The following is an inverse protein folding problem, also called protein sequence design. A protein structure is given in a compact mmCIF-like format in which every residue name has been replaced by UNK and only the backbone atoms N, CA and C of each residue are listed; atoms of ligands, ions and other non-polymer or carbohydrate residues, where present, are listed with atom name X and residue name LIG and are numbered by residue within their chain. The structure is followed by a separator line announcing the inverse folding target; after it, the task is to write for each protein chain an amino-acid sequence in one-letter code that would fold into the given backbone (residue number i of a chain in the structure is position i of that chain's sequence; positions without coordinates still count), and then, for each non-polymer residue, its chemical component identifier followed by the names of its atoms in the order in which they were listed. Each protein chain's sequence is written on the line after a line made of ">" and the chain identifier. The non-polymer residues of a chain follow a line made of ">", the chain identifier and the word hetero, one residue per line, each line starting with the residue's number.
data_IF_973113777754
#
_entry.id   IF_973113777754
#
_cell.length_a   1.000
_cell.length_b   1.000
_cell.length_c   1.000
_cell.angle_alpha   90.00
_cell.angle_beta   90.00
_cell.angle_gamma   90.00
#
_symmetry.space_group_name_H-M   'P 1'
#
loop_
_entity.id
_entity.type
_entity.pdbx_description
1 polymer ?
#
# COMPACT_ATOMS: atom_id res chain seq x y z
N UNK A 1 14.14 80.25 25.82
CA UNK A 1 15.08 80.80 26.90
C UNK A 1 14.37 79.46 27.67
N UNK A 2 15.92 79.09 28.55
CA UNK A 2 16.20 78.25 29.43
C UNK A 2 15.46 78.13 30.49
N UNK A 3 14.71 77.12 31.29
CA UNK A 3 14.73 77.11 32.82
C UNK A 3 14.44 75.99 33.13
N UNK A 4 15.20 75.06 33.92
CA UNK A 4 14.87 73.93 34.16
C UNK A 4 13.97 73.54 35.64
N UNK A 5 14.00 73.22 35.88
CA UNK A 5 13.69 72.29 37.71
C UNK A 5 12.80 71.70 38.07
N UNK A 6 12.59 70.63 39.00
CA UNK A 6 11.82 69.41 39.68
C UNK A 6 10.62 69.18 40.42
N UNK A 7 10.53 68.03 39.74
CA UNK A 7 10.02 67.10 40.91
C UNK A 7 9.14 67.57 41.63
N UNK A 8 7.67 66.55 42.04
CA UNK A 8 8.07 66.01 43.04
C UNK A 8 6.65 64.89 42.78
N UNK A 9 7.13 63.40 43.22
CA UNK A 9 6.78 62.19 42.76
C UNK A 9 5.13 62.23 44.15
N UNK A 10 3.98 61.71 43.93
CA UNK A 10 3.23 60.81 44.42
C UNK A 10 2.77 59.53 43.70
N UNK A 11 3.54 58.75 44.60
CA UNK A 11 2.55 57.40 43.37
C UNK A 11 1.05 56.90 44.01
N UNK A 12 0.51 56.76 43.71
CA UNK A 12 -0.68 55.74 43.92
C UNK A 12 -0.72 54.87 42.92
N UNK A 13 -0.02 53.36 43.83
CA UNK A 13 0.15 52.01 42.61
C UNK A 13 -1.70 51.40 42.83
N UNK A 14 -1.66 51.52 42.04
CA UNK A 14 -3.29 50.69 41.03
C UNK A 14 -2.85 49.32 40.87
N UNK A 15 -2.31 47.87 41.99
CA UNK A 15 -2.07 47.02 41.90
C UNK A 15 -2.90 46.31 40.51
N UNK A 16 -2.08 46.06 39.53
CA UNK A 16 -2.89 45.41 38.54
C UNK A 16 -2.52 43.94 38.71
N UNK A 17 -2.99 43.10 39.21
CA UNK A 17 -3.11 41.25 39.49
C UNK A 17 -3.19 41.06 37.84
N UNK A 18 -1.95 40.35 37.50
CA UNK A 18 -1.60 39.32 36.44
C UNK A 18 -2.57 38.02 36.22
N UNK A 19 -3.39 37.94 36.04
CA UNK A 19 -4.49 36.76 36.03
C UNK A 19 -3.72 36.24 34.90
N UNK A 20 -2.83 35.58 35.46
CA UNK A 20 -2.42 33.92 34.47
C UNK A 20 -3.33 33.01 33.98
N UNK A 21 -3.67 33.26 33.26
CA UNK A 21 -4.61 32.08 32.74
C UNK A 21 -3.61 30.61 31.90
N UNK A 22 -3.29 29.69 33.08
CA UNK A 22 -3.02 28.42 32.45
C UNK A 22 -3.98 28.22 31.45
N UNK A 23 -2.88 28.27 30.10
CA UNK A 23 -4.33 27.32 29.23
C UNK A 23 -3.32 26.08 29.29
N UNK A 24 -3.86 24.93 30.22
CA UNK A 24 -3.34 23.79 30.04
C UNK A 24 -4.15 23.10 28.59
N UNK A 25 -2.85 22.49 27.96
CA UNK A 25 -3.31 21.96 26.54
C UNK A 25 -3.87 20.81 26.36
N UNK A 26 -5.23 21.07 25.87
CA UNK A 26 -5.91 19.96 26.06
C UNK A 26 -5.48 19.01 25.40
N UNK A 27 -5.05 17.99 26.17
CA UNK A 27 -4.73 16.80 25.54
C UNK A 27 -6.69 16.17 25.06
N UNK A 28 -6.26 15.77 23.67
CA UNK A 28 -7.44 14.96 23.24
C UNK A 28 -7.02 13.48 24.05
N UNK A 29 -8.13 13.46 24.83
CA UNK A 29 -8.44 12.21 24.92
C UNK A 29 -8.75 11.39 23.52
N UNK A 30 -8.02 10.64 23.52
CA UNK A 30 -8.50 9.66 22.03
C UNK A 30 -9.32 8.68 22.93
N UNK A 31 -10.48 8.59 22.37
CA UNK A 31 -11.20 7.21 23.13
C UNK A 31 -10.48 6.27 22.61
N UNK A 32 -10.07 5.18 23.51
CA UNK A 32 -9.68 3.97 23.44
C UNK A 32 -10.61 3.04 22.28
N UNK A 33 -10.29 3.00 21.01
CA UNK A 33 -10.90 1.97 20.02
C UNK A 33 -10.83 0.69 20.49
N UNK A 34 -12.51 0.29 20.30
CA UNK A 34 -12.91 -0.98 20.94
C UNK A 34 -12.08 -1.64 20.60
N UNK A 35 -11.71 -2.98 21.32
CA UNK A 35 -10.58 -3.61 21.23
C UNK A 35 -10.80 -5.10 19.80
N UNK A 36 -12.22 -5.07 19.29
CA UNK A 36 -12.14 -5.66 18.39
C UNK A 36 -12.24 -5.45 17.15
N UNK A 37 -11.48 -4.21 16.60
CA UNK A 37 -10.81 -3.37 15.58
C UNK A 37 -9.60 -3.16 15.61
N UNK A 38 -8.63 -3.85 16.62
CA UNK A 38 -7.54 -3.74 17.31
C UNK A 38 -7.00 -4.39 16.08
N UNK A 39 -5.61 -3.82 15.30
CA UNK A 39 -4.73 -4.45 14.38
C UNK A 39 -3.75 -4.66 15.37
N UNK A 40 -3.52 -6.26 15.17
CA UNK A 40 -2.13 -6.69 15.57
C UNK A 40 -1.29 -7.02 15.47
N UNK A 41 0.50 -6.83 15.52
CA UNK A 41 1.57 -7.52 14.79
C UNK A 41 2.14 -8.00 15.69
N UNK A 42 2.54 -8.86 14.92
CA UNK A 42 4.00 -10.78 15.48
C UNK A 42 4.83 -9.75 14.42
N UNK A 43 6.55 -10.51 15.07
CA UNK A 43 7.36 -10.43 14.23
C UNK A 43 8.33 -11.46 14.81
N UNK A 44 8.39 -12.53 13.62
CA UNK A 44 9.18 -13.47 13.96
C UNK A 44 10.37 -13.72 12.60
N UNK A 45 11.43 -14.26 13.39
CA UNK A 45 12.44 -14.82 11.90
C UNK A 45 12.39 -15.95 11.71
N UNK A 46 12.28 -16.59 10.41
CA UNK A 46 11.99 -17.67 10.35
C UNK A 46 13.24 -18.58 10.86
N UNK A 47 13.28 -19.68 11.08
CA UNK A 47 14.35 -20.26 11.23
C UNK A 47 14.72 -20.94 10.20
N UNK A 48 15.75 -20.98 10.00
CA UNK A 48 16.41 -21.27 8.99
C UNK A 48 16.26 -21.04 7.10
N UNK A 49 17.27 -19.84 7.28
CA UNK A 49 17.79 -19.11 6.01
C UNK A 49 18.19 -17.83 6.14
N UNK A 50 18.69 -17.35 4.64
CA UNK A 50 18.95 -15.81 4.31
C UNK A 50 17.80 -15.28 4.44
N UNK A 51 16.67 -15.45 5.10
CA UNK A 51 15.37 -14.59 4.86
C UNK A 51 15.20 -13.59 5.92
N UNK A 52 14.95 -12.31 5.10
CA UNK A 52 14.72 -11.33 5.95
C UNK A 52 13.31 -11.46 6.73
N UNK A 53 13.47 -10.78 8.36
CA UNK A 53 12.16 -10.98 9.31
C UNK A 53 10.61 -10.84 9.09
N UNK A 54 10.08 -10.98 9.30
CA UNK A 54 8.59 -11.24 8.89
C UNK A 54 8.16 -10.24 10.17
N UNK A 55 7.26 -9.46 9.17
CA UNK A 55 6.22 -8.84 10.26
C UNK A 55 4.60 -9.23 9.80
N UNK A 56 3.79 -9.75 10.64
CA UNK A 56 2.38 -10.11 10.87
C UNK A 56 1.79 -9.20 11.23
N UNK A 57 0.84 -8.56 10.10
CA UNK A 57 -0.35 -7.84 10.59
C UNK A 57 -1.61 -8.50 10.66
N UNK A 58 -2.61 -8.61 11.82
CA UNK A 58 -3.56 -8.91 11.93
C UNK A 58 -4.75 -8.46 11.99
N UNK A 59 -6.36 -8.37 11.56
CA UNK A 59 -7.26 -7.38 11.73
C UNK A 59 -8.38 -8.58 12.07
N UNK A 60 -9.39 -8.62 12.68
CA UNK A 60 -10.29 -9.60 12.52
C UNK A 60 -10.29 -11.14 12.00
N UNK A 61 -10.50 -11.42 10.68
CA UNK A 61 -9.86 -12.48 9.97
C UNK A 61 -9.00 -12.39 8.94
N UNK A 62 -8.56 -11.14 8.84
CA UNK A 62 -7.85 -11.05 7.95
C UNK A 62 -6.14 -10.94 8.41
N UNK A 63 -5.12 -11.58 7.62
CA UNK A 63 -3.93 -11.18 7.73
C UNK A 63 -2.94 -10.92 6.72
N UNK A 64 -1.95 -10.56 7.35
CA UNK A 64 -0.88 -9.83 5.94
C UNK A 64 0.47 -10.32 6.66
N UNK A 65 1.52 -10.71 5.37
CA UNK A 65 2.75 -11.20 5.96
C UNK A 65 3.55 -10.03 5.53
N UNK A 66 4.40 -9.53 6.13
CA UNK A 66 5.59 -8.37 5.29
C UNK A 66 7.17 -9.12 5.82
N UNK A 67 7.16 -9.14 4.25
CA UNK A 67 8.91 -9.21 4.68
C UNK A 67 9.98 -7.91 5.20
N UNK A 68 10.22 -7.54 6.22
CA UNK A 68 11.11 -6.41 6.33
C UNK A 68 12.56 -6.75 5.47
N UNK A 69 12.70 -6.84 4.40
CA UNK A 69 13.90 -7.02 3.60
C UNK A 69 14.23 -5.16 2.65
N UNK A 70 13.81 -4.20 3.23
CA UNK A 70 14.36 -3.30 2.91
C UNK A 70 13.28 -2.59 1.49
N UNK A 71 13.11 -3.41 0.89
CA UNK A 71 12.34 -3.24 -0.36
C UNK A 71 11.45 -1.77 -0.34
N UNK A 72 10.51 -1.78 0.86
CA UNK A 72 9.51 -1.28 0.84
C UNK A 72 9.76 -0.56 2.28
N UNK A 73 10.53 1.06 1.60
CA UNK A 73 11.06 1.88 2.41
C UNK A 73 10.14 2.54 3.90
N UNK A 74 8.92 2.73 3.77
CA UNK A 74 8.14 2.80 4.95
C UNK A 74 7.55 2.02 6.08
N UNK A 75 8.43 0.92 6.14
CA UNK A 75 8.75 -0.30 7.12
C UNK A 75 10.09 -0.09 7.29
N UNK A 76 11.14 1.01 6.83
CA UNK A 76 12.37 1.18 7.40
C UNK A 76 12.10 1.08 9.38
N UNK A 77 11.45 2.34 9.30
CA UNK A 77 11.31 2.31 11.09
C UNK A 77 11.01 1.47 11.87
N UNK A 78 10.03 0.71 11.32
CA UNK A 78 9.67 -1.12 12.03
C UNK A 78 10.76 -2.11 11.59
N UNK A 79 11.52 -2.13 10.86
CA UNK A 79 12.57 -2.82 10.78
C UNK A 79 14.00 -2.63 11.66
N UNK A 80 14.31 -1.03 11.79
CA UNK A 80 15.13 -0.98 12.66
C UNK A 80 14.22 -0.98 14.08
N UNK A 81 13.15 -0.34 14.20
CA UNK A 81 12.54 -1.11 15.83
C UNK A 81 12.44 -1.95 16.49
N UNK A 82 12.24 -3.39 15.44
CA UNK A 82 11.99 -4.08 15.72
C UNK A 82 13.36 -5.62 15.88
N UNK A 83 14.78 -4.90 15.47
CA UNK A 83 15.74 -4.86 15.27
C UNK A 83 16.30 -4.86 16.78
N UNK A 84 15.88 -4.46 17.97
CA UNK A 84 16.75 -3.94 18.84
C UNK A 84 16.14 -4.89 19.67
N UNK A 85 16.77 -4.47 21.34
CA UNK A 85 16.74 -5.31 21.90
C UNK A 85 15.30 -5.55 22.86
N UNK A 86 15.14 -6.20 23.70
CA UNK A 86 14.29 -7.19 24.34
C UNK A 86 13.52 -5.82 25.22
N UNK A 87 12.86 -5.24 25.11
CA UNK A 87 12.00 -4.35 26.17
C UNK A 87 10.76 -3.57 25.37
N UNK A 88 10.20 -2.27 25.33
CA UNK A 88 8.84 -1.58 24.93
C UNK A 88 9.33 -1.03 24.00
N UNK A 89 8.32 -1.28 22.50
CA UNK A 89 9.05 -0.88 21.33
C UNK A 89 7.89 0.69 20.73
N UNK A 90 8.15 1.00 20.30
CA UNK A 90 7.34 1.76 18.95
C UNK A 90 7.78 1.97 17.83
N UNK A 91 7.00 2.11 16.41
CA UNK A 91 7.37 2.48 15.55
C UNK A 91 6.20 2.80 14.47
N UNK A 92 6.22 3.72 13.48
CA UNK A 92 5.59 4.34 12.92
C UNK A 92 5.41 3.91 11.38
N UNK A 93 4.60 3.20 10.75
CA UNK A 93 4.89 2.95 8.81
C UNK A 93 4.04 4.21 8.73
N UNK A 94 4.66 4.77 7.46
CA UNK A 94 3.58 6.49 6.80
C UNK A 94 3.90 5.94 5.31
N UNK A 95 2.80 5.72 4.69
CA UNK A 95 1.98 5.63 3.70
C UNK A 95 1.57 6.66 2.90
N UNK A 96 1.21 7.11 1.53
CA UNK A 96 -0.09 7.64 1.66
C UNK A 96 -1.11 7.24 1.68
N UNK A 97 -1.75 6.42 1.48
CA UNK A 97 -2.87 5.59 2.39
C UNK A 97 -2.91 5.92 3.86
N UNK A 98 -2.15 6.15 4.64
CA UNK A 98 -2.00 6.89 5.76
C UNK A 98 -1.34 6.15 6.65
N UNK A 99 -1.45 6.44 8.10
CA UNK A 99 -0.10 6.13 9.01
C UNK A 99 -0.75 5.15 10.19
N UNK A 100 0.36 4.18 10.34
CA UNK A 100 0.40 2.96 11.02
C UNK A 100 0.89 3.12 11.98
N UNK A 101 0.54 3.63 13.13
CA UNK A 101 1.16 3.60 14.71
C UNK A 101 1.50 2.02 15.46
N UNK A 102 2.29 1.85 15.49
CA UNK A 102 2.54 0.42 16.39
C UNK A 102 2.96 0.29 17.63
N UNK A 103 2.89 0.13 18.72
CA UNK A 103 3.39 -0.02 20.03
C UNK A 103 3.24 -1.68 20.58
N UNK A 104 4.17 -2.13 21.51
CA UNK A 104 4.18 -3.82 22.15
C UNK A 104 6.04 -3.93 22.56
N UNK A 105 6.06 -4.90 22.82
CA UNK A 105 7.11 -5.61 23.53
C UNK A 105 7.58 -6.38 22.61
N UNK A 106 9.47 -6.35 22.55
CA UNK A 106 10.32 -7.76 21.86
C UNK A 106 10.21 -8.04 23.30
N UNK A 107 10.19 -9.42 23.17
CA UNK A 107 11.56 -10.64 23.81
C UNK A 107 12.99 -11.26 23.20
N UNK A 108 12.86 -10.20 21.79
CA UNK A 108 14.74 -10.23 21.90
C UNK A 108 14.61 -9.62 20.55
N UNK A 109 15.69 -9.65 19.34
CA UNK A 109 15.44 -8.68 18.33
C UNK A 109 14.23 -9.69 17.31
N UNK A 110 13.64 -8.76 16.78
CA UNK A 110 12.54 -9.77 15.60
C UNK A 110 12.03 -10.68 16.28
N UNK A 111 11.59 -10.95 17.35
CA UNK A 111 10.50 -11.58 18.24
C UNK A 111 9.77 -10.69 19.22
N UNK A 112 8.45 -10.60 18.76
CA UNK A 112 7.49 -10.07 19.82
C UNK A 112 5.99 -9.56 19.03
N UNK A 113 5.85 -8.65 20.23
CA UNK A 113 3.90 -8.40 20.07
C UNK A 113 3.85 -7.25 20.17
N UNK A 114 2.40 -7.30 19.37
CA UNK A 114 1.75 -5.70 19.98
C UNK A 114 0.41 -5.32 19.33
N UNK A 115 0.37 -4.11 19.47
CA UNK A 115 -0.92 -3.74 18.29
C UNK A 115 -0.57 -2.62 17.79
N UNK A 116 -1.36 -2.21 16.76
CA UNK A 116 -1.24 -0.55 15.84
C UNK A 116 -2.60 0.00 15.85
N UNK A 117 -2.67 1.18 15.48
CA UNK A 117 -3.78 2.12 15.25
C UNK A 117 -3.56 2.40 13.99
N UNK A 118 -4.47 2.32 13.02
CA UNK A 118 -4.45 3.09 11.78
C UNK A 118 -5.12 4.15 11.79
N UNK A 119 -4.50 5.29 11.00
CA UNK A 119 -5.32 6.32 10.91
C UNK A 119 -5.65 6.81 9.14
N UNK A 120 -6.92 6.48 8.20
CA UNK A 120 -6.71 6.84 7.00
C UNK A 120 -6.26 8.08 6.69
N UNK A 121 -5.89 8.51 5.21
CA UNK A 121 -5.19 9.75 4.66
C UNK A 121 -6.47 10.48 3.75
N UNK A 122 -6.71 11.37 4.02
CA UNK A 122 -7.97 11.88 3.40
C UNK A 122 -7.89 12.69 1.83
N UNK A 123 -6.05 13.00 2.06
CA UNK A 123 -5.94 13.89 0.68
C UNK A 123 -5.80 12.70 -0.20
N UNK A 124 -5.02 11.15 0.33
CA UNK A 124 -5.10 10.18 -0.92
C UNK A 124 -6.50 10.03 -1.29
N UNK A 125 -7.48 9.48 -0.35
CA UNK A 125 -8.56 9.26 -0.75
C UNK A 125 -9.47 10.22 -1.55
N UNK A 126 -9.22 11.63 -1.42
CA UNK A 126 -9.35 12.60 -2.81
C UNK A 126 -8.58 12.04 -3.64
N UNK A 127 -7.56 12.04 -3.59
CA UNK A 127 -6.29 11.79 -4.84
C UNK A 127 -6.92 10.54 -5.68
N UNK A 128 -7.32 9.67 -5.42
CA UNK A 128 -7.73 8.42 -5.95
C UNK A 128 -9.29 8.84 -6.34
N UNK A 129 -10.37 9.57 -5.67
CA UNK A 129 -11.55 9.94 -5.96
C UNK A 129 -11.43 11.16 -7.32
N UNK A 130 -10.49 11.52 -7.69
CA UNK A 130 -10.08 12.68 -8.52
C UNK A 130 -9.84 12.21 -9.74
N UNK A 131 -9.30 10.68 -9.70
CA UNK A 131 -8.65 9.85 -10.61
C UNK A 131 -10.31 9.04 -11.11
N UNK A 132 -11.44 9.04 -10.56
CA UNK A 132 -12.59 8.20 -10.70
C UNK A 132 -12.72 7.34 -9.84
N UNK A 133 -11.35 6.43 -9.31
CA UNK A 133 -10.74 5.13 -8.60
C UNK A 133 -12.32 5.56 -7.07
N UNK A 134 -13.32 6.70 -6.87
CA UNK A 134 -14.01 6.77 -5.42
C UNK A 134 -13.40 7.26 -4.53
N UNK A 135 -14.14 6.58 -3.51
CA UNK A 135 -13.13 7.41 -2.08
C UNK A 135 -12.87 5.88 -1.30
N UNK A 136 -12.14 5.65 -0.77
CA UNK A 136 -12.12 4.65 -0.58
C UNK A 136 -12.32 4.55 1.32
N UNK A 137 -12.82 3.35 1.53
CA UNK A 137 -13.15 3.36 3.04
C UNK A 137 -11.62 3.30 4.21
N UNK A 138 -12.07 4.08 5.35
CA UNK A 138 -10.73 3.21 6.33
C UNK A 138 -10.27 1.63 6.05
N UNK A 139 -11.06 0.95 5.69
CA UNK A 139 -10.45 -0.80 5.92
C UNK A 139 -9.63 -1.08 4.08
N UNK A 140 -10.46 -0.16 3.10
CA UNK A 140 -9.85 -0.14 2.10
C UNK A 140 -8.14 0.55 1.73
N UNK A 141 -7.94 1.81 2.40
CA UNK A 141 -6.39 2.51 2.69
C UNK A 141 -5.68 1.68 3.64
N UNK A 142 -6.11 0.78 4.96
CA UNK A 142 -5.05 0.15 5.33
C UNK A 142 -5.00 -0.92 4.61
N UNK A 143 -6.00 -1.67 3.42
CA UNK A 143 -5.40 -2.59 3.08
C UNK A 143 -4.35 -2.29 1.69
N UNK A 144 -4.55 -0.90 0.87
CA UNK A 144 -3.57 -0.42 0.27
C UNK A 144 -2.27 -0.20 0.75
N UNK A 145 -2.05 0.00 2.02
CA UNK A 145 -0.89 0.12 2.87
C UNK A 145 -0.36 -1.19 3.06
N UNK A 146 -1.02 -1.91 3.31
CA UNK A 146 -0.45 -3.84 3.78
C UNK A 146 0.11 -3.87 2.11
N UNK A 147 -0.77 -3.27 0.78
CA UNK A 147 0.10 -4.04 -0.47
C UNK A 147 0.43 -2.84 -1.26
N UNK A 148 1.27 -1.95 -0.91
CA UNK A 148 1.72 -0.46 -0.95
C UNK A 148 0.99 -0.25 -2.54
N UNK A 149 -0.25 -0.10 -2.55
CA UNK A 149 -1.51 0.55 -3.63
C UNK A 149 -1.09 1.98 -3.36
N UNK A 150 -0.21 2.66 -4.26
CA UNK A 150 -0.44 4.17 -4.38
C UNK A 150 -0.87 4.95 -5.63
N UNK A 151 -1.16 6.38 -5.50
CA UNK A 151 -1.26 7.01 -6.23
C UNK A 151 -0.64 6.86 -7.85
N UNK A 152 0.83 6.56 -7.61
CA UNK A 152 1.82 6.36 -8.72
C UNK A 152 1.21 5.06 -9.46
N UNK A 153 0.64 4.21 -9.01
CA UNK A 153 0.69 2.92 -9.68
C UNK A 153 -1.33 3.07 -10.54
N UNK A 154 -1.71 3.58 -9.63
CA UNK A 154 -3.34 4.50 -10.17
C UNK A 154 -2.77 4.87 -11.76
N UNK A 155 -1.70 5.98 -11.51
CA UNK A 155 -1.38 7.43 -12.78
C UNK A 155 -1.00 5.78 -13.85
N UNK A 156 -0.19 4.56 -13.32
CA UNK A 156 0.58 4.21 -14.26
C UNK A 156 -0.48 3.03 -15.21
N UNK A 157 -1.42 2.95 -14.48
CA UNK A 157 -2.36 1.95 -14.88
C UNK A 157 -3.29 2.85 -15.86
N UNK A 158 -3.78 3.72 -15.40
CA UNK A 158 -4.79 4.96 -16.40
C UNK A 158 -3.61 5.51 -17.47
N UNK A 159 -2.56 5.49 -17.79
CA UNK A 159 -1.74 5.69 -18.41
C UNK A 159 -1.96 5.19 -19.68
N UNK A 160 -1.74 3.59 -19.55
CA UNK A 160 -1.80 2.39 -20.54
C UNK A 160 -3.55 2.03 -20.68
N UNK A 161 -4.16 3.07 -20.24
CA UNK A 161 -5.44 3.13 -20.64
C UNK A 161 -6.58 1.94 -19.55
N UNK A 162 -5.80 1.23 -18.75
CA UNK A 162 -6.57 0.29 -18.13
C UNK A 162 -6.66 0.85 -16.81
N UNK A 163 -7.71 1.62 -16.49
CA UNK A 163 -8.46 2.15 -15.57
C UNK A 163 -8.65 1.09 -14.07
N UNK A 164 -8.09 1.27 -12.72
CA UNK A 164 -9.09 0.95 -11.82
C UNK A 164 -10.64 1.39 -11.67
N UNK A 165 -11.31 0.57 -11.24
CA UNK A 165 -12.86 1.24 -11.30
C UNK A 165 -13.17 2.21 -10.25
N UNK A 166 -12.50 0.79 -9.28
CA UNK A 166 -12.83 1.36 -7.84
C UNK A 166 -11.60 1.02 -6.73
N UNK A 167 -11.62 1.13 -5.30
CA UNK A 167 -10.45 0.87 -4.15
C UNK A 167 -10.25 -0.73 -4.28
N UNK A 168 -10.88 -1.48 -4.44
CA UNK A 168 -10.47 -2.90 -5.04
C UNK A 168 -9.85 -3.40 -5.49
N UNK A 169 -10.38 -2.52 -6.94
CA UNK A 169 -9.46 -3.20 -8.08
C UNK A 169 -8.14 -2.59 -7.93
N UNK A 170 -7.75 -1.57 -7.49
CA UNK A 170 -6.37 -1.05 -7.37
C UNK A 170 -5.58 -1.93 -5.87
N UNK A 171 -6.38 -2.17 -5.15
CA UNK A 171 -5.71 -3.30 -4.20
C UNK A 171 -5.24 -4.34 -4.70
N UNK A 172 -6.33 -5.11 -5.51
CA UNK A 172 -6.00 -5.90 -6.33
C UNK A 172 -4.38 -6.29 -7.28
N UNK A 173 -4.58 -5.18 -8.12
CA UNK A 173 -3.86 -4.61 -8.76
C UNK A 173 -2.42 -4.49 -8.06
N UNK A 174 -2.52 -4.06 -6.77
CA UNK A 174 -1.34 -4.04 -6.44
C UNK A 174 -0.81 -5.08 -5.61
N UNK A 175 -1.52 -5.97 -4.70
CA UNK A 175 -1.39 -6.98 -4.13
C UNK A 175 -0.48 -8.58 -5.41
N UNK A 176 -1.23 -8.11 -6.91
CA UNK A 176 -0.60 -9.27 -7.66
C UNK A 176 0.38 -8.73 -8.22
N UNK A 177 1.14 -7.45 -7.93
CA UNK A 177 2.04 -6.63 -9.11
C UNK A 177 1.56 -6.48 -10.89
N UNK A 178 0.10 -6.25 -11.05
CA UNK A 178 -0.43 -5.40 -11.98
C UNK A 178 0.26 -4.13 -12.04
N UNK A 179 0.66 -3.42 -12.98
CA UNK A 179 1.68 -2.17 -13.41
C UNK A 179 1.40 -1.82 -14.38
N UNK A 180 1.45 -0.52 -14.54
CA UNK A 180 1.46 -0.24 -16.36
C UNK A 180 2.78 -0.34 -17.39
N UNK A 181 3.56 -0.84 -16.22
CA UNK A 181 4.76 -1.32 -17.13
C UNK A 181 4.61 -2.90 -17.43
N UNK A 182 4.09 -3.71 -16.52
CA UNK A 182 2.98 -4.74 -16.70
C UNK A 182 1.97 -4.69 -17.92
N UNK A 183 1.33 -3.91 -17.94
CA UNK A 183 0.11 -3.92 -19.17
C UNK A 183 0.70 -3.51 -20.24
N UNK A 184 1.65 -2.74 -20.12
CA UNK A 184 2.46 -2.46 -21.54
C UNK A 184 3.15 -3.32 -21.71
N UNK A 185 4.08 -4.02 -21.49
CA UNK A 185 4.44 -5.87 -21.86
C UNK A 185 3.29 -6.39 -22.44
N UNK A 186 2.14 -6.52 -22.04
CA UNK A 186 1.10 -7.33 -22.66
C UNK A 186 0.27 -7.03 -23.95
N UNK A 187 0.86 -5.35 -23.84
CA UNK A 187 0.15 -4.67 -25.08
C UNK A 187 0.89 -5.23 -26.45
N UNK A 188 0.50 -6.02 -27.49
CA UNK A 188 1.10 -6.28 -28.95
C UNK A 188 -0.28 -6.41 -29.94
N UNK A 189 0.24 -6.57 -31.13
CA UNK A 189 -0.74 -6.75 -32.01
C UNK A 189 -1.69 -8.33 -31.71
N UNK A 190 -1.23 -9.37 -30.75
CA UNK A 190 -1.57 -10.17 -30.32
C UNK A 190 -2.80 -10.20 -29.29
N UNK A 191 -2.77 -9.33 -28.25
CA UNK A 191 -3.60 -9.14 -27.28
C UNK A 191 -3.33 -7.67 -26.99
N UNK A 192 -4.80 -6.97 -26.37
CA UNK A 192 -4.71 -5.63 -26.37
C UNK A 192 -5.87 -6.45 -24.72
N UNK A 193 -4.69 -4.78 -23.64
CA UNK A 193 -5.65 -4.94 -22.52
C UNK A 193 -6.08 -3.66 -22.21
N UNK A 194 -7.56 -3.50 -22.41
CA UNK A 194 -8.81 -2.22 -21.68
C UNK A 194 -9.06 -2.05 -20.79
N UNK A 195 -9.51 -3.53 -19.75
CA UNK A 195 -10.04 -3.12 -18.80
C UNK A 195 -9.35 -4.06 -17.73
N UNK A 196 -9.51 -3.39 -16.22
CA UNK A 196 -8.12 -3.80 -15.36
C UNK A 196 -8.76 -5.41 -14.91
N UNK A 197 -9.80 -5.64 -14.78
CA UNK A 197 -10.42 -7.12 -14.14
C UNK A 197 -9.31 -8.23 -15.44
N UNK A 198 -9.42 -7.80 -16.74
CA UNK A 198 -8.32 -8.81 -17.64
C UNK A 198 -6.95 -8.97 -16.97
N UNK A 199 -6.30 -7.54 -16.62
CA UNK A 199 -4.89 -7.63 -16.61
C UNK A 199 -4.49 -8.38 -14.90
N UNK A 200 -5.92 -8.22 -14.42
CA UNK A 200 -5.69 -8.85 -12.92
C UNK A 200 -6.00 -10.41 -13.40
N UNK A 201 -6.66 -10.93 -14.40
CA UNK A 201 -7.12 -12.62 -14.32
C UNK A 201 -5.59 -12.87 -15.17
N UNK A 202 -5.08 -11.85 -16.33
CA UNK A 202 -3.59 -12.04 -16.75
C UNK A 202 -2.87 -12.86 -15.95
N UNK A 203 -2.66 -11.45 -15.10
CA UNK A 203 -1.53 -12.00 -13.79
C UNK A 203 -1.60 -12.79 -13.03
N UNK A 204 -2.95 -13.24 -12.39
CA UNK A 204 -3.23 -14.38 -11.52
C UNK A 204 -2.96 -15.70 -12.41
N UNK A 205 -3.40 -15.70 -13.28
CA UNK A 205 -2.72 -16.58 -14.81
C UNK A 205 -1.71 -17.15 -14.38
N UNK A 206 -0.43 -15.87 -14.63
CA UNK A 206 1.03 -15.88 -14.96
C UNK A 206 1.31 -15.86 -16.44
N UNK A 207 0.16 -15.21 -17.08
CA UNK A 207 0.20 -14.52 -18.34
C UNK A 207 1.34 -13.16 -18.40
N UNK A 208 2.14 -13.95 -19.14
CA UNK A 208 3.43 -12.64 -19.29
C UNK A 208 3.59 -12.21 -20.80
N UNK A 209 4.46 -11.15 -20.80
CA UNK A 209 4.93 -10.82 -22.63
C UNK A 209 4.66 -12.26 -22.98
N UNK A 210 6.06 -12.87 -22.75
CA UNK A 210 6.51 -13.83 -23.60
C UNK A 210 5.79 -14.98 -24.12
N UNK A 211 4.65 -15.61 -22.84
CA UNK A 211 3.72 -16.10 -23.41
C UNK A 211 2.91 -15.40 -24.42
N UNK A 212 2.44 -14.41 -24.03
CA UNK A 212 1.75 -13.51 -25.56
C UNK A 212 2.61 -13.19 -26.80
N UNK A 213 3.47 -12.98 -26.70
CA UNK A 213 4.58 -12.73 -27.84
C UNK A 213 4.51 -14.48 -28.11
N UNK A 214 5.11 -15.69 -27.74
CA UNK A 214 5.19 -16.84 -27.84
C UNK A 214 3.38 -17.24 -28.93
N UNK A 215 2.53 -17.14 -28.28
CA UNK A 215 1.22 -17.50 -28.88
C UNK A 215 1.63 -16.09 -30.24
N UNK A 216 1.94 -14.99 -30.02
CA UNK A 216 1.97 -14.38 -31.60
C UNK A 216 2.33 -15.42 -32.40
N UNK A 217 3.91 -15.48 -32.17
CA UNK A 217 4.97 -16.27 -33.03
C UNK A 217 4.24 -17.68 -33.70
N UNK A 218 3.62 -18.29 -32.99
CA UNK A 218 2.23 -19.39 -33.30
C UNK A 218 1.41 -19.01 -34.06
N UNK A 219 1.19 -17.94 -34.63
CA UNK A 219 0.53 -17.15 -35.68
C UNK A 219 -1.34 -17.10 -35.14
N UNK A 220 -1.14 -16.91 -33.59
CA UNK A 220 -2.25 -16.25 -33.16
C UNK A 220 -2.63 -14.46 -33.19
N UNK A 221 -2.99 -14.17 -33.74
CA UNK A 221 -3.40 -12.38 -33.87
C UNK A 221 -4.49 -12.26 -32.83
N UNK A 222 -4.59 -10.94 -32.35
CA UNK A 222 -5.70 -10.12 -32.05
C UNK A 222 -6.68 -10.96 -31.34
N UNK A 223 -6.10 -11.54 -30.20
CA UNK A 223 -6.94 -12.45 -29.20
C UNK A 223 -7.15 -11.41 -28.19
N UNK A 224 -8.66 -12.08 -27.77
CA UNK A 224 -8.61 -11.36 -26.69
C UNK A 224 -8.34 -11.50 -25.25
N UNK A 225 -8.80 -10.85 -23.93
CA UNK A 225 -7.90 -11.32 -22.97
C UNK A 225 -8.85 -12.52 -22.45
N UNK A 226 -10.25 -12.91 -22.41
CA UNK A 226 -10.29 -13.93 -22.35
C UNK A 226 -10.15 -15.07 -22.98
N UNK A 227 -9.88 -14.82 -24.15
CA UNK A 227 -8.92 -15.86 -25.33
C UNK A 227 -7.44 -16.15 -24.40
N UNK A 228 -6.78 -15.36 -24.31
CA UNK A 228 -5.46 -15.86 -23.71
C UNK A 228 -5.97 -16.28 -22.14
N UNK A 229 -6.32 -15.67 -21.31
CA UNK A 229 -6.59 -15.99 -19.71
C UNK A 229 -7.49 -17.86 -20.34
N UNK A 230 -8.43 -18.19 -20.93
CA UNK A 230 -8.50 -19.39 -21.61
C UNK A 230 -7.69 -20.61 -21.85
N UNK A 231 -6.81 -20.08 -22.67
CA UNK A 231 -5.58 -20.36 -23.17
C UNK A 231 -4.91 -21.08 -21.98
N UNK A 232 -4.56 -20.34 -20.90
CA UNK A 232 -3.55 -19.74 -20.16
C UNK A 232 -4.04 -21.36 -19.27
N UNK A 233 -5.87 -21.10 -19.10
CA UNK A 233 -5.99 -21.85 -17.84
C UNK A 233 -6.06 -23.19 -18.14
N UNK A 234 -6.08 -23.68 -19.74
CA UNK A 234 -6.23 -25.11 -19.86
C UNK A 234 -4.85 -25.68 -20.21
N UNK A 235 -3.68 -24.79 -19.82
CA UNK A 235 -2.33 -25.20 -19.75
C UNK A 235 -2.13 -24.96 -21.02
N UNK A 236 -2.27 -24.55 -22.18
CA UNK A 236 -2.16 -24.03 -23.39
C UNK A 236 -0.53 -23.23 -23.63
N UNK A 237 0.29 -24.11 -23.82
CA UNK A 237 1.64 -23.34 -24.06
C UNK A 237 1.86 -23.10 -25.44
N UNK A 238 2.45 -22.01 -25.68
CA UNK A 238 2.64 -21.34 -26.96
C UNK A 238 3.78 -22.37 -28.59
N UNK A 239 4.19 -23.15 -27.42
CA UNK A 239 4.72 -24.25 -28.19
C UNK A 239 3.54 -25.29 -28.82
N UNK A 240 2.55 -25.69 -28.03
CA UNK A 240 1.56 -26.74 -28.33
C UNK A 240 0.73 -25.93 -29.37
N UNK A 241 0.46 -24.56 -29.14
CA UNK A 241 -0.14 -23.69 -30.31
C UNK A 241 0.53 -23.86 -31.82
N UNK A 242 1.74 -23.81 -31.94
CA UNK A 242 2.62 -23.97 -32.44
C UNK A 242 2.70 -25.20 -33.50
N UNK A 243 2.52 -26.47 -32.49
CA UNK A 243 2.16 -28.23 -33.28
C UNK A 243 1.12 -28.00 -33.84
N UNK A 244 0.34 -27.30 -33.37
CA UNK A 244 -1.49 -27.33 -33.53
C UNK A 244 -1.71 -26.75 -35.27
N UNK A 245 -1.12 -25.33 -35.27
CA UNK A 245 -0.91 -25.00 -36.67
C UNK A 245 -0.15 -25.51 -37.28
N UNK A 246 0.61 -26.17 -37.00
CA UNK A 246 1.24 -26.72 -38.22
C UNK A 246 0.70 -28.38 -38.68
N UNK A 247 0.52 -28.99 -37.81
CA UNK A 247 -0.51 -30.10 -38.19
C UNK A 247 -2.07 -29.84 -38.80
N UNK A 248 -2.56 -28.59 -38.37
CA UNK A 248 -3.61 -28.25 -39.31
C UNK A 248 -3.30 -27.22 -40.81
N UNK A 249 -1.78 -27.15 -40.76
CA UNK A 249 -1.41 -26.82 -42.20
C UNK A 249 -1.10 -27.95 -43.08
N UNK A 250 -0.64 -29.31 -42.61
CA UNK A 250 0.01 -30.19 -43.15
C UNK A 250 -1.55 -31.04 -43.73
N UNK A 251 -2.28 -31.03 -42.97
CA UNK A 251 -3.73 -31.79 -43.38
C UNK A 251 -4.72 -31.25 -44.31
N UNK A 252 -4.10 -29.84 -45.09
CA UNK A 252 -4.67 -28.75 -46.15
C UNK A 252 -3.75 -29.15 -47.56
#
# INVERSE_FOLDING_TARGET
>A
MKARINALFVAAGAAVLPVIACTAPAQQSQAAAPASDAIRWEVSVRDSGDHAPRLRLSQRKSTSDLQLDGRRAEFGAARSALGGAAGPVSFSVVHEAGRLDCSGRLNAAFDGAGHCRFQPDAGFARALSDRGIGTPSRDQQLAMLMVDATTALADGLIGEGVRPKDGSDLIAAAALGVTGAYVHKLQSGALRLTAIDDAIACKALGVDGAYVRGLAAAGYASLSSDEVVSLKALGVTPDYARSMNAAARAAK
#
